data_IF_519926171079
#
_entry.id   IF_519926171079
#
_cell.length_a   1.000
_cell.length_b   1.000
_cell.length_c   1.000
_cell.angle_alpha   90.00
_cell.angle_beta   90.00
_cell.angle_gamma   90.00
#
_symmetry.space_group_name_H-M   'P 1'
#
loop_
_entity.id
_entity.type
_entity.pdbx_description
1 polymer ?
#
# COMPACT_ATOMS: atom_id res chain seq x y z
N UNK A 1 -6.40 -56.13 -33.11
CA UNK A 1 -6.58 -54.45 -33.99
C UNK A 1 -7.25 -54.01 -33.47
N UNK A 2 -6.65 -52.99 -32.51
CA UNK A 2 -7.22 -51.37 -32.04
C UNK A 2 -9.03 -51.93 -31.13
N UNK A 3 -8.96 -50.84 -30.54
CA UNK A 3 -8.12 -49.87 -29.58
C UNK A 3 -8.82 -49.59 -28.31
N UNK A 4 -7.55 -49.63 -27.49
CA UNK A 4 -7.52 -48.86 -26.38
C UNK A 4 -8.37 -47.15 -26.32
N UNK A 5 -9.46 -47.60 -25.75
CA UNK A 5 -10.38 -46.06 -25.74
C UNK A 5 -10.22 -45.60 -23.79
N UNK A 6 -9.66 -44.63 -24.25
CA UNK A 6 -8.63 -43.81 -23.41
C UNK A 6 -9.31 -43.68 -22.17
N UNK A 7 -8.46 -43.64 -20.89
CA UNK A 7 -9.21 -43.13 -19.44
C UNK A 7 -9.01 -41.98 -19.86
N UNK A 8 -9.85 -41.02 -19.94
CA UNK A 8 -10.21 -39.85 -19.51
C UNK A 8 -10.34 -39.38 -18.53
N UNK A 9 -8.56 -39.24 -17.89
CA UNK A 9 -8.71 -38.76 -16.57
C UNK A 9 -8.79 -37.61 -16.03
N UNK A 10 -10.42 -37.33 -15.19
CA UNK A 10 -10.68 -36.66 -14.47
C UNK A 10 -9.70 -35.70 -13.36
N UNK A 11 -9.07 -35.26 -14.28
CA UNK A 11 -8.55 -34.09 -13.38
C UNK A 11 -9.54 -33.10 -12.67
N UNK A 12 -10.04 -33.38 -12.25
CA UNK A 12 -11.22 -32.51 -11.33
C UNK A 12 -10.67 -31.76 -10.26
N UNK A 13 -10.43 -30.51 -10.89
CA UNK A 13 -10.74 -29.13 -10.53
C UNK A 13 -9.89 -28.88 -8.63
N UNK A 14 -8.68 -29.38 -8.84
CA UNK A 14 -8.08 -28.35 -7.44
C UNK A 14 -7.57 -26.72 -7.56
N UNK A 15 -8.53 -26.44 -8.41
CA UNK A 15 -8.33 -25.05 -8.36
C UNK A 15 -9.18 -24.19 -7.54
N UNK A 16 -9.24 -23.98 -6.19
CA UNK A 16 -9.95 -23.45 -5.62
C UNK A 16 -9.60 -22.69 -4.57
N UNK A 17 -9.02 -23.73 -3.45
CA UNK A 17 -9.32 -23.49 -1.83
C UNK A 17 -7.50 -22.65 -1.31
N UNK A 18 -6.53 -22.70 -1.72
CA UNK A 18 -5.04 -22.57 -1.73
C UNK A 18 -4.80 -21.05 -2.60
N UNK A 19 -5.07 -20.45 -2.70
CA UNK A 19 -4.43 -18.94 -3.56
C UNK A 19 -4.34 -18.20 -2.76
N UNK A 20 -5.28 -18.27 -1.13
CA UNK A 20 -5.21 -16.63 -0.16
C UNK A 20 -3.89 -17.14 0.78
N UNK A 21 -3.50 -18.05 1.02
CA UNK A 21 -2.87 -18.56 2.37
C UNK A 21 -1.43 -18.07 2.00
N UNK A 22 -0.71 -18.61 0.54
CA UNK A 22 0.50 -17.74 0.21
C UNK A 22 0.92 -16.41 0.35
N UNK A 23 -0.19 -16.12 -0.28
CA UNK A 23 -0.01 -15.05 -1.19
C UNK A 23 0.01 -13.60 0.68
N UNK A 24 -1.08 -14.19 1.63
CA UNK A 24 -1.19 -13.58 3.29
C UNK A 24 0.18 -13.67 3.87
N UNK A 25 0.85 -15.12 3.34
CA UNK A 25 2.06 -15.73 4.00
C UNK A 25 3.18 -15.18 3.19
N UNK A 26 3.12 -14.64 1.66
CA UNK A 26 4.53 -13.53 1.55
C UNK A 26 4.28 -12.16 1.59
N UNK A 27 3.04 -11.71 2.00
CA UNK A 27 2.95 -10.13 2.49
C UNK A 27 3.27 -10.53 3.60
N UNK A 28 2.62 -10.85 4.66
CA UNK A 28 3.53 -10.88 6.12
C UNK A 28 5.28 -11.43 5.93
N UNK A 29 5.83 -12.37 5.70
CA UNK A 29 7.35 -12.50 5.07
C UNK A 29 7.60 -11.06 5.06
N UNK A 30 7.22 -10.44 3.88
CA UNK A 30 8.03 -9.32 3.11
C UNK A 30 7.51 -8.52 4.41
N UNK A 31 6.38 -7.76 4.80
CA UNK A 31 6.30 -6.94 5.99
C UNK A 31 7.50 -7.36 7.26
N UNK A 32 7.55 -8.62 7.41
CA UNK A 32 8.67 -8.71 8.54
C UNK A 32 9.93 -8.31 8.08
N UNK A 33 10.64 -8.76 6.67
CA UNK A 33 11.47 -8.24 6.18
C UNK A 33 12.10 -6.71 5.80
N UNK A 34 10.57 -6.41 5.31
CA UNK A 34 10.63 -4.61 5.75
C UNK A 34 10.90 -4.21 7.21
N UNK A 35 10.53 -4.46 7.86
CA UNK A 35 10.32 -3.99 9.44
C UNK A 35 11.65 -4.35 10.11
N UNK A 36 12.47 -5.49 9.70
CA UNK A 36 13.87 -5.54 9.75
C UNK A 36 15.03 -4.74 9.68
N UNK A 37 14.54 -4.55 8.08
CA UNK A 37 15.80 -3.49 7.42
C UNK A 37 15.18 -2.11 7.98
N UNK A 38 14.36 -1.52 7.85
CA UNK A 38 13.81 0.02 8.31
C UNK A 38 12.76 0.25 9.25
N UNK A 39 13.49 -0.63 10.66
CA UNK A 39 13.05 -0.24 11.99
C UNK A 39 13.96 0.89 12.58
N UNK A 40 15.45 1.26 11.84
CA UNK A 40 15.72 2.39 12.71
C UNK A 40 15.02 3.76 11.69
N UNK A 41 13.87 3.80 10.97
CA UNK A 41 13.25 4.76 10.28
C UNK A 41 12.31 5.38 11.25
N UNK A 42 11.87 4.50 11.91
CA UNK A 42 10.90 5.27 12.72
C UNK A 42 11.45 6.13 13.82
N UNK A 43 12.70 5.89 13.85
CA UNK A 43 13.16 7.05 15.01
C UNK A 43 13.60 8.25 14.10
N UNK A 44 13.29 8.24 13.21
CA UNK A 44 13.51 9.51 12.31
C UNK A 44 12.41 10.39 12.20
N UNK A 45 12.56 11.68 12.00
CA UNK A 45 11.82 12.64 11.80
C UNK A 45 11.07 13.22 10.12
N UNK A 46 9.92 13.84 9.88
CA UNK A 46 9.59 13.96 9.05
C UNK A 46 10.42 14.84 8.01
N UNK A 47 11.53 14.28 7.35
CA UNK A 47 12.43 14.92 6.62
C UNK A 47 12.32 15.49 5.50
N UNK A 48 10.98 15.89 4.85
CA UNK A 48 10.58 16.11 3.53
C UNK A 48 10.34 17.82 3.73
N UNK A 49 10.75 18.80 2.92
CA UNK A 49 10.94 20.76 3.36
C UNK A 49 8.62 20.60 3.07
N UNK A 50 8.71 19.97 2.16
CA UNK A 50 6.95 19.76 1.43
C UNK A 50 6.29 18.29 2.72
N UNK A 51 6.85 18.02 3.88
CA UNK A 51 5.89 17.15 4.29
C UNK A 51 5.26 17.61 5.25
N UNK A 52 5.40 18.55 5.80
CA UNK A 52 4.60 19.21 6.52
C UNK A 52 2.92 20.69 6.45
N UNK A 53 3.91 20.87 5.34
CA UNK A 53 2.23 21.35 4.43
C UNK A 53 1.81 20.55 3.56
N UNK A 54 2.12 19.51 3.30
CA UNK A 54 1.52 18.20 2.26
C UNK A 54 0.09 17.99 3.70
N UNK A 55 1.19 16.86 4.77
CA UNK A 55 0.13 16.59 5.85
C UNK A 55 -0.96 17.68 6.51
N UNK A 56 -0.75 19.43 6.13
CA UNK A 56 -1.43 20.57 6.93
C UNK A 56 -2.56 20.18 5.89
N UNK A 57 -2.58 20.60 4.59
CA UNK A 57 -3.44 20.94 3.46
C UNK A 57 -4.46 19.71 3.50
N UNK A 58 -3.39 17.97 3.77
CA UNK A 58 -4.56 16.77 3.39
C UNK A 58 -4.91 16.71 4.81
N UNK A 59 -5.30 17.44 5.88
CA UNK A 59 -6.23 17.66 7.03
C UNK A 59 -7.47 17.44 6.79
N UNK A 60 -8.23 16.44 7.48
CA UNK A 60 -9.71 16.51 7.15
C UNK A 60 -10.11 16.49 8.60
N UNK A 61 -10.74 18.05 8.90
CA UNK A 61 -11.60 18.75 9.91
C UNK A 61 -12.60 18.56 9.53
N UNK A 62 -13.58 18.53 8.24
CA UNK A 62 -14.87 18.64 8.03
C UNK A 62 -15.41 17.30 7.21
N UNK A 63 -16.31 17.26 6.72
CA UNK A 63 -16.88 16.40 5.31
C UNK A 63 -16.59 17.28 3.88
N UNK A 64 -16.84 18.29 4.08
CA UNK A 64 -15.89 19.55 2.56
C UNK A 64 -14.84 18.63 2.43
N UNK A 65 -13.67 18.68 3.38
CA UNK A 65 -12.49 18.19 3.52
C UNK A 65 -12.30 16.30 2.60
N UNK A 66 -13.07 15.88 3.08
CA UNK A 66 -13.18 14.61 2.60
C UNK A 66 -13.31 14.44 0.90
N UNK A 67 -14.52 15.58 0.77
CA UNK A 67 -14.49 15.56 -1.06
C UNK A 67 -13.25 16.60 -1.44
N UNK A 68 -12.67 17.60 -0.74
CA UNK A 68 -11.37 18.20 -1.54
C UNK A 68 -10.64 17.29 -1.81
N UNK A 69 -10.57 15.74 -1.07
CA UNK A 69 -9.46 15.38 -1.58
C UNK A 69 -9.57 14.78 -2.29
N UNK A 70 -10.17 14.65 -2.82
CA UNK A 70 -10.47 14.31 -4.48
C UNK A 70 -11.15 15.12 -5.74
N UNK A 71 -11.07 16.19 -5.07
CA UNK A 71 -11.08 17.53 -6.32
C UNK A 71 -10.27 18.70 -6.38
N UNK A 72 -9.31 18.70 -4.99
CA UNK A 72 -8.76 19.90 -5.04
C UNK A 72 -7.21 19.22 -5.30
N UNK A 73 -5.79 20.27 -5.45
CA UNK A 73 -4.46 19.73 -5.56
C UNK A 73 -4.05 19.09 -4.14
N UNK A 74 -3.08 18.39 -3.97
CA UNK A 74 -2.62 18.19 -2.81
C UNK A 74 -1.94 19.18 -1.63
N UNK A 75 -1.28 20.23 -2.18
CA UNK A 75 -1.25 21.04 -1.10
C UNK A 75 -2.28 22.71 -1.13
N UNK A 76 -3.25 22.43 -2.06
CA UNK A 76 -4.48 23.48 -2.62
C UNK A 76 -3.80 25.03 -2.44
N UNK A 77 -2.59 25.48 -2.81
CA UNK A 77 -2.16 26.51 -3.30
C UNK A 77 -0.85 26.86 -1.94
N UNK A 78 -0.96 26.18 -0.56
CA UNK A 78 -0.23 25.96 0.39
C UNK A 78 1.35 26.15 -0.05
N UNK A 79 1.85 25.68 -0.78
CA UNK A 79 3.08 25.31 -1.93
C UNK A 79 3.33 26.24 -3.07
N UNK A 80 3.86 27.34 -3.31
CA UNK A 80 4.23 27.97 -4.74
C UNK A 80 3.91 27.13 -5.86
N UNK A 81 4.52 26.05 -5.87
CA UNK A 81 4.82 25.14 -6.70
C UNK A 81 4.09 23.95 -6.82
N UNK A 82 3.31 23.60 -5.64
CA UNK A 82 2.85 22.91 -5.25
C UNK A 82 1.25 22.29 -6.12
N UNK A 83 1.40 22.20 -7.18
CA UNK A 83 0.26 21.98 -8.28
C UNK A 83 0.22 20.87 -8.94
N UNK A 84 -0.14 19.67 -7.95
CA UNK A 84 -0.43 18.45 -7.78
C UNK A 84 -1.23 17.51 -7.59
N UNK A 85 -2.27 16.96 -8.63
CA UNK A 85 -3.21 16.21 -8.45
C UNK A 85 -2.93 14.89 -8.19
N UNK A 86 -2.84 14.52 -6.76
CA UNK A 86 -2.58 13.15 -5.90
C UNK A 86 -3.66 12.75 -5.36
N UNK A 87 -5.06 12.04 -5.28
CA UNK A 87 -5.84 12.13 -4.49
C UNK A 87 -5.66 10.96 -3.29
N UNK A 88 -5.01 9.60 -4.14
CA UNK A 88 -4.32 8.69 -3.45
C UNK A 88 -3.50 9.36 -2.38
N UNK A 89 -2.64 9.78 -2.34
CA UNK A 89 -1.56 10.33 -1.69
C UNK A 89 -1.68 11.31 -0.52
N UNK A 90 -3.06 11.89 -0.98
CA UNK A 90 -3.89 12.92 0.00
C UNK A 90 -4.47 11.77 0.87
N UNK A 91 -5.47 11.53 0.72
CA UNK A 91 -5.63 11.06 1.51
C UNK A 91 -4.92 9.96 2.16
N UNK A 92 -4.22 8.73 2.16
CA UNK A 92 -2.78 8.35 2.35
C UNK A 92 -2.82 9.50 3.67
N UNK A 93 -1.79 10.70 3.56
CA UNK A 93 -1.38 11.23 4.58
C UNK A 93 -2.76 12.03 5.34
N UNK A 94 -3.94 12.20 5.05
CA UNK A 94 -5.38 12.32 5.82
C UNK A 94 -5.67 11.22 6.70
N UNK A 95 -5.45 10.30 6.15
CA UNK A 95 -5.51 8.77 7.30
C UNK A 95 -4.73 8.69 8.33
N UNK A 96 -3.07 8.62 7.79
CA UNK A 96 -2.55 9.23 8.86
C UNK A 96 -1.88 9.98 10.09
N UNK A 97 -2.37 11.29 9.49
CA UNK A 97 -2.53 12.40 10.38
C UNK A 97 -3.90 11.94 10.90
N UNK A 98 -5.14 11.41 10.62
CA UNK A 98 -5.90 10.94 11.88
C UNK A 98 -5.48 9.93 12.96
N UNK A 99 -5.07 9.14 12.56
CA UNK A 99 -4.62 7.84 13.09
C UNK A 99 -3.42 8.49 14.00
N UNK A 100 -2.42 9.00 13.81
CA UNK A 100 -1.06 8.93 13.85
C UNK A 100 -0.51 10.77 14.52
N UNK A 101 -1.86 11.06 14.04
CA UNK A 101 -1.20 13.02 14.48
C UNK A 101 0.52 13.35 13.60
N UNK A 102 1.57 13.86 14.00
CA UNK A 102 2.79 14.14 13.87
C UNK A 102 3.55 13.27 14.35
N UNK A 103 2.86 11.69 14.72
CA UNK A 103 4.20 10.84 14.82
C UNK A 103 4.69 10.44 14.11
N UNK A 104 6.25 10.62 13.74
CA UNK A 104 6.89 10.10 12.34
C UNK A 104 6.60 8.82 12.26
N UNK A 105 6.71 8.38 13.12
CA UNK A 105 6.62 6.48 13.21
C UNK A 105 5.35 6.30 12.71
N UNK A 106 4.47 6.64 12.88
CA UNK A 106 3.14 6.43 12.10
C UNK A 106 2.99 6.16 10.75
N UNK A 107 3.39 7.26 10.34
CA UNK A 107 3.39 7.58 8.87
C UNK A 107 4.68 6.68 7.82
N UNK A 108 6.03 6.16 8.58
CA UNK A 108 6.73 5.53 8.32
C UNK A 108 6.42 3.79 8.28
N UNK A 109 5.26 3.35 9.20
CA UNK A 109 4.71 1.96 9.11
C UNK A 109 3.52 2.33 8.15
N UNK A 110 3.34 3.48 7.40
CA UNK A 110 2.16 2.83 6.47
C UNK A 110 2.98 3.17 5.11
N UNK A 111 4.08 3.89 5.09
CA UNK A 111 5.49 3.23 4.01
C UNK A 111 5.48 2.07 3.75
N UNK A 112 5.47 1.15 4.69
CA UNK A 112 5.93 -0.18 4.57
C UNK A 112 5.00 -1.20 4.18
N UNK A 113 3.80 -0.67 4.28
CA UNK A 113 2.54 -1.04 3.82
C UNK A 113 3.14 -1.44 2.12
N UNK A 114 3.20 -0.53 1.12
CA UNK A 114 2.91 -0.65 -0.26
C UNK A 114 4.42 -1.54 -0.63
N UNK A 115 5.18 -1.64 0.25
CA UNK A 115 6.93 -1.99 0.10
C UNK A 115 6.50 -3.77 0.21
N UNK A 116 5.72 -4.35 1.32
CA UNK A 116 5.33 -5.06 1.84
C UNK A 116 4.20 -5.87 0.28
N UNK A 117 3.23 -5.09 0.40
CA UNK A 117 2.29 -5.61 -0.85
C UNK A 117 3.03 -5.83 -2.17
N UNK A 118 4.04 -4.70 -2.79
CA UNK A 118 4.90 -4.87 -3.70
C UNK A 118 5.55 -5.70 -3.89
N UNK A 119 6.16 -6.11 -2.92
CA UNK A 119 6.90 -7.65 -2.96
C UNK A 119 6.28 -8.68 -2.85
N UNK A 120 4.97 -9.02 -2.13
CA UNK A 120 4.22 -9.77 -2.11
C UNK A 120 3.29 -10.21 -3.70
N UNK A 121 3.05 -9.30 -4.07
CA UNK A 121 2.50 -9.72 -5.56
C UNK A 121 3.66 -9.53 -6.27
N UNK A 122 4.82 -9.04 -7.02
CA UNK A 122 5.92 -9.66 -7.49
C UNK A 122 6.15 -11.06 -7.61
N UNK A 123 6.49 -11.73 -5.97
CA UNK A 123 6.33 -12.94 -5.68
C UNK A 123 5.57 -13.97 -6.69
N UNK A 124 3.92 -13.66 -6.33
CA UNK A 124 3.07 -13.80 -6.74
C UNK A 124 2.91 -14.26 -8.04
N UNK A 125 3.75 -12.95 -9.07
CA UNK A 125 3.48 -13.11 -10.33
C UNK A 125 4.83 -14.20 -10.56
N UNK A 126 6.10 -14.11 -10.18
CA UNK A 126 7.13 -15.06 -11.02
C UNK A 126 6.69 -16.56 -10.28
N UNK A 127 5.82 -16.79 -9.36
CA UNK A 127 5.56 -18.30 -8.89
C UNK A 127 5.01 -18.85 -10.15
N UNK A 128 4.11 -18.00 -11.48
CA UNK A 128 3.10 -18.51 -12.01
C UNK A 128 3.94 -18.30 -13.84
N UNK A 129 4.94 -17.96 -13.52
CA UNK A 129 5.93 -18.09 -15.03
C UNK A 129 7.01 -19.28 -15.21
#
# INVERSE_FOLDING_TARGET
MNDRVGSVSARAGRRGAFRGAPALLLFAGALLVAILFYHEVFGYSLLGHDTYPIIRAARIESAADVAGTFTEELMDGAYPEGHFYRPVLNLSFALDHAVYRLRPAGFHATDLLPVALDAAVAATLDSQG
#
